data_IF_439200672918
#
_entry.id   IF_439200672918
#
_cell.length_a   1.000
_cell.length_b   1.000
_cell.length_c   1.000
_cell.angle_alpha   90.00
_cell.angle_beta   90.00
_cell.angle_gamma   90.00
#
_symmetry.space_group_name_H-M   'P 1'
#
loop_
_entity.id
_entity.type
_entity.pdbx_description
1 polymer ?
#
# COMPACT_ATOMS: atom_id res chain seq x y z
N UNK A 1 -8.81 8.58 11.49
CA UNK A 1 -8.61 9.06 10.09
C UNK A 1 -9.71 10.82 9.67
N UNK A 2 -10.64 11.00 10.13
CA UNK A 2 -11.90 11.76 10.08
C UNK A 2 -10.93 13.17 11.05
N UNK A 3 -10.94 12.50 12.09
CA UNK A 3 -10.11 13.50 13.00
C UNK A 3 -8.52 13.94 12.46
N UNK A 4 -8.21 13.70 12.05
CA UNK A 4 -6.65 13.97 11.20
C UNK A 4 -7.06 14.78 9.70
N UNK A 5 -8.15 14.69 8.98
CA UNK A 5 -7.99 15.12 7.94
C UNK A 5 -9.00 16.43 8.22
N UNK A 6 -9.77 16.67 9.52
CA UNK A 6 -10.21 18.14 10.45
C UNK A 6 -9.04 18.66 10.67
N UNK A 7 -7.83 18.18 11.64
CA UNK A 7 -6.49 18.78 12.64
C UNK A 7 -5.92 19.12 11.64
N UNK A 8 -5.43 18.76 9.70
CA UNK A 8 -4.74 19.24 8.97
C UNK A 8 -5.96 20.06 8.32
N UNK A 9 -6.67 20.72 8.33
CA UNK A 9 -7.91 21.45 7.67
C UNK A 9 -7.87 22.61 8.38
N UNK A 10 -7.82 22.41 9.38
CA UNK A 10 -7.67 23.40 11.15
C UNK A 10 -6.63 24.15 10.69
N UNK A 11 -5.23 23.55 10.70
CA UNK A 11 -4.23 23.86 10.82
C UNK A 11 -3.67 24.64 9.46
N UNK A 12 -4.24 24.22 8.64
CA UNK A 12 -4.53 25.20 7.20
C UNK A 12 -4.94 26.25 7.23
N UNK A 13 -5.82 26.41 7.85
CA UNK A 13 -6.96 27.38 7.47
C UNK A 13 -6.18 28.75 8.92
N UNK A 14 -5.77 28.65 9.91
CA UNK A 14 -5.46 29.30 10.67
C UNK A 14 -4.22 29.64 9.84
N UNK A 15 -2.94 29.14 9.66
CA UNK A 15 -1.67 29.33 8.19
C UNK A 15 -2.52 31.01 7.23
N UNK A 16 -3.60 30.15 6.68
CA UNK A 16 -3.60 30.71 5.47
C UNK A 16 -4.52 31.82 5.73
N UNK A 17 -5.83 32.38 7.07
CA UNK A 17 -6.88 32.98 7.62
C UNK A 17 -5.87 34.56 7.88
N UNK A 18 -4.63 34.51 7.69
CA UNK A 18 -4.08 35.63 8.28
C UNK A 18 -3.64 36.63 7.19
N UNK A 19 -4.17 38.11 7.55
CA UNK A 19 -4.04 39.44 6.12
C UNK A 19 -2.61 39.33 5.97
N UNK A 20 -2.65 39.80 4.98
CA UNK A 20 -1.22 40.51 4.54
C UNK A 20 -1.06 40.81 3.02
N UNK A 21 0.24 41.55 2.35
CA UNK A 21 0.22 41.58 1.40
C UNK A 21 0.29 40.49 0.30
N UNK A 22 0.20 40.47 -1.12
CA UNK A 22 0.16 39.49 -1.84
C UNK A 22 0.96 38.36 -2.10
N UNK A 23 2.47 38.72 -1.74
CA UNK A 23 3.78 38.53 -1.31
C UNK A 23 3.80 37.37 -0.25
N UNK A 24 3.63 38.03 0.78
CA UNK A 24 3.29 37.25 2.28
C UNK A 24 2.23 36.45 1.99
N UNK A 25 0.97 36.34 1.36
CA UNK A 25 0.46 35.20 1.09
C UNK A 25 0.73 34.05 0.26
N UNK A 26 1.62 34.68 -0.77
CA UNK A 26 1.97 33.37 -1.65
C UNK A 26 3.06 32.98 -0.94
N UNK A 27 3.62 33.44 -0.21
CA UNK A 27 4.91 32.91 0.80
C UNK A 27 3.98 31.88 1.87
N UNK A 28 3.29 32.48 2.64
CA UNK A 28 2.69 31.41 3.33
C UNK A 28 1.65 29.75 3.12
N UNK A 29 1.66 30.21 1.65
CA UNK A 29 1.23 29.15 0.95
C UNK A 29 2.18 28.10 0.48
N UNK A 30 3.41 28.23 -0.03
CA UNK A 30 4.16 27.79 -0.06
C UNK A 30 4.47 27.32 1.59
N UNK A 31 4.80 27.80 2.55
CA UNK A 31 5.17 26.77 3.36
C UNK A 31 3.76 26.06 4.19
N UNK A 32 2.66 26.28 3.82
CA UNK A 32 1.76 25.48 4.09
C UNK A 32 1.62 24.53 3.01
N UNK A 33 2.28 24.15 1.98
CA UNK A 33 2.20 23.08 0.61
C UNK A 33 1.95 22.02 1.68
N UNK A 34 3.45 21.32 2.37
CA UNK A 34 3.39 19.78 3.50
C UNK A 34 2.29 19.95 4.01
N UNK A 35 1.82 20.58 4.47
CA UNK A 35 0.45 20.29 5.32
C UNK A 35 -0.82 20.05 4.56
N UNK A 36 -1.04 20.94 3.30
CA UNK A 36 -2.03 20.54 2.36
C UNK A 36 -1.80 19.15 1.82
N UNK A 37 -0.39 18.45 1.58
CA UNK A 37 -0.38 17.37 1.01
C UNK A 37 -0.43 16.26 2.23
N UNK A 38 -0.41 16.25 3.23
CA UNK A 38 -0.64 15.54 4.25
C UNK A 38 -2.16 15.49 4.38
N UNK A 39 -3.02 16.64 4.87
CA UNK A 39 -4.24 16.97 4.27
C UNK A 39 -4.94 16.32 3.11
N UNK A 40 -4.44 16.08 1.57
CA UNK A 40 -5.05 15.39 0.84
C UNK A 40 -4.89 13.90 0.92
N UNK A 41 -3.47 13.53 1.60
CA UNK A 41 -3.30 11.73 1.84
C UNK A 41 -4.28 11.72 2.98
N UNK A 42 -4.50 12.04 4.05
CA UNK A 42 -5.14 12.07 5.28
C UNK A 42 -6.84 11.91 4.32
N UNK A 43 -7.43 12.44 3.80
CA UNK A 43 -8.50 12.85 3.17
C UNK A 43 -8.93 11.49 1.81
N UNK A 44 -8.05 11.47 1.17
CA UNK A 44 -8.07 10.03 0.51
C UNK A 44 -7.83 8.78 0.87
N UNK A 45 -7.10 8.56 1.95
CA UNK A 45 -7.57 7.45 3.01
C UNK A 45 -8.36 7.59 3.66
N UNK A 46 -9.29 8.23 4.32
CA UNK A 46 -10.31 8.18 4.82
C UNK A 46 -11.91 7.67 3.68
N UNK A 47 -11.53 8.34 2.35
CA UNK A 47 -12.53 7.68 1.93
C UNK A 47 -12.25 6.44 0.72
N UNK A 48 -11.30 5.94 1.17
CA UNK A 48 -10.75 4.92 0.58
C UNK A 48 -11.51 3.73 1.69
N UNK A 49 -11.04 4.11 3.19
CA UNK A 49 -11.54 3.42 4.12
C UNK A 49 -13.41 2.92 3.94
N UNK A 50 -13.59 4.47 3.99
CA UNK A 50 -15.67 4.18 3.97
C UNK A 50 -15.70 4.08 3.01
N UNK A 51 -15.34 3.60 1.83
CA UNK A 51 -16.06 3.36 0.54
C UNK A 51 -15.73 1.81 0.83
N UNK A 52 -14.37 1.53 1.33
CA UNK A 52 -14.62 -0.08 1.09
C UNK A 52 -15.48 -0.44 2.53
N UNK A 53 -15.96 0.01 3.41
CA UNK A 53 -16.53 -0.60 4.77
C UNK A 53 -18.20 -0.41 3.96
N UNK A 54 -18.23 0.51 3.71
CA UNK A 54 -19.85 1.18 2.64
C UNK A 54 -19.80 -0.03 1.91
N UNK A 55 -19.19 -0.75 1.32
CA UNK A 55 -18.97 -1.52 -0.37
C UNK A 55 -19.27 -2.88 0.56
N UNK A 56 -18.64 -2.67 1.51
CA UNK A 56 -18.86 -4.33 1.99
C UNK A 56 -20.27 -4.75 3.47
N UNK A 57 -20.50 -3.24 3.80
CA UNK A 57 -21.94 -3.62 4.50
C UNK A 57 -22.97 -3.82 3.40
N UNK A 58 -22.81 -3.41 2.54
CA UNK A 58 -23.58 -3.14 1.09
C UNK A 58 -24.08 -4.03 0.07
N UNK A 59 -22.79 -5.04 -0.03
CA UNK A 59 -22.84 -6.23 -0.95
C UNK A 59 -23.63 -7.47 -0.57
N UNK A 60 -24.76 -7.23 -1.24
CA UNK A 60 -26.08 -8.49 -0.98
C UNK A 60 -25.61 -9.76 -1.49
N UNK A 61 -24.40 -9.97 -2.72
CA UNK A 61 -23.73 -10.99 -3.01
C UNK A 61 -23.06 -11.73 -2.30
N UNK A 62 -22.36 -10.92 -1.02
CA UNK A 62 -21.40 -11.75 -0.52
C UNK A 62 -22.48 -12.45 0.67
N UNK A 63 -21.68 -13.73 1.01
CA UNK A 63 -22.27 -15.01 1.37
C UNK A 63 -21.45 -14.33 3.43
N UNK A 64 -21.70 -15.51 4.16
CA UNK A 64 -20.77 -15.19 5.28
C UNK A 64 -19.51 -15.07 6.01
N UNK A 65 -18.58 -16.01 4.77
CA UNK A 65 -17.50 -16.27 5.34
C UNK A 65 -16.98 -15.08 4.31
N UNK A 66 -16.89 -14.65 3.08
CA UNK A 66 -16.72 -13.58 2.43
C UNK A 66 -16.55 -12.10 2.85
N UNK A 67 -18.11 -11.97 3.47
CA UNK A 67 -18.07 -10.54 4.54
C UNK A 67 -17.13 -10.50 5.33
N UNK A 68 -16.83 -11.72 6.29
CA UNK A 68 -16.29 -11.91 7.58
C UNK A 68 -14.79 -11.34 6.42
N UNK A 69 -14.28 -11.92 5.81
CA UNK A 69 -12.76 -11.74 5.09
C UNK A 69 -12.67 -10.35 4.79
N UNK A 70 -13.22 -10.06 3.98
CA UNK A 70 -13.60 -8.48 3.65
C UNK A 70 -13.54 -7.64 4.79
N UNK A 71 -14.54 -7.83 5.85
CA UNK A 71 -14.55 -6.70 7.29
C UNK A 71 -13.13 -6.72 7.46
N UNK A 72 -12.54 -8.13 8.09
CA UNK A 72 -11.03 -7.95 8.61
C UNK A 72 -10.27 -7.54 7.58
N UNK A 73 -9.84 -7.16 6.33
CA UNK A 73 -9.22 -6.37 5.16
C UNK A 73 -9.72 -5.17 6.00
N UNK A 74 -10.69 -4.44 5.73
CA UNK A 74 -11.24 -3.46 6.21
C UNK A 74 -10.45 -2.93 7.40
N UNK A 75 -10.89 -3.68 8.54
CA UNK A 75 -9.79 -3.32 9.78
C UNK A 75 -8.39 -3.25 9.88
N UNK A 76 -8.04 -4.32 8.94
CA UNK A 76 -6.44 -4.31 9.10
C UNK A 76 -6.21 -3.29 7.78
N UNK A 77 -6.56 -2.78 6.93
CA UNK A 77 -6.06 -1.24 6.41
C UNK A 77 -6.34 -0.09 7.42
N UNK A 78 -7.37 -0.28 8.30
CA UNK A 78 -7.60 0.95 8.98
C UNK A 78 -6.66 1.16 10.03
N UNK A 79 -6.81 -0.10 10.90
CA UNK A 79 -5.54 -0.32 12.10
C UNK A 79 -4.26 -0.27 11.24
N UNK A 80 -3.53 -0.74 10.51
CA UNK A 80 -2.25 -0.53 9.73
C UNK A 80 -2.29 0.86 9.35
N UNK A 81 -2.81 1.95 8.52
CA UNK A 81 -3.02 3.24 8.55
C UNK A 81 -3.48 4.19 9.68
N UNK A 82 -3.76 3.53 10.66
CA UNK A 82 -3.39 4.68 12.12
C UNK A 82 -2.31 4.14 12.93
N UNK A 83 -1.51 3.00 12.34
CA UNK A 83 -0.27 2.55 13.15
C UNK A 83 0.87 3.24 12.42
N UNK A 84 0.73 3.85 11.25
CA UNK A 84 1.71 4.30 9.91
C UNK A 84 1.41 5.99 10.42
N UNK A 85 0.52 6.67 10.50
CA UNK A 85 0.40 7.67 11.02
C UNK A 85 0.06 7.94 12.52
N UNK A 86 0.63 7.36 13.64
CA UNK A 86 0.31 7.30 14.91
C UNK A 86 0.94 8.40 15.78
N UNK A 87 1.91 9.17 15.42
CA UNK A 87 2.43 10.11 15.73
C UNK A 87 1.56 11.64 15.35
N UNK A 88 0.75 11.72 14.56
CA UNK A 88 0.14 12.60 14.59
C UNK A 88 -0.90 13.04 15.13
N UNK A 89 -1.84 11.87 15.65
CA UNK A 89 -2.92 11.07 16.57
C UNK A 89 -2.85 11.04 17.72
N UNK A 90 -1.36 11.42 18.17
CA UNK A 90 -0.20 11.31 19.61
C UNK A 90 -0.37 13.05 19.76
N UNK A 91 0.04 13.72 18.90
CA UNK A 91 0.49 14.83 18.97
C UNK A 91 -0.84 15.66 19.49
N UNK A 92 -1.59 15.46 19.16
CA UNK A 92 -3.29 16.08 19.31
C UNK A 92 -3.76 15.86 20.99
N UNK A 93 -3.23 14.05 21.08
CA UNK A 93 -4.04 13.64 22.50
C UNK A 93 -4.96 13.06 21.66
N UNK A 94 -5.73 12.60 20.52
CA UNK A 94 -6.45 11.92 20.19
C UNK A 94 -6.37 10.31 20.36
N UNK A 95 -5.66 9.62 20.47
CA UNK A 95 -4.65 8.50 20.68
C UNK A 95 -4.16 8.89 21.65
N UNK A 96 -4.12 7.79 22.27
CA UNK A 96 -3.11 7.46 23.78
C UNK A 96 -1.62 6.39 23.48
N UNK A 97 -0.75 6.23 23.75
CA UNK A 97 -0.08 5.36 23.48
C UNK A 97 -0.56 3.71 24.05
N UNK A 98 -1.22 4.01 25.19
CA UNK A 98 -1.82 2.28 25.34
C UNK A 98 -3.09 1.90 24.16
N UNK A 99 -3.84 2.95 23.46
CA UNK A 99 -4.87 2.64 22.45
C UNK A 99 -3.65 2.43 21.11
N UNK A 100 -2.70 3.01 20.97
CA UNK A 100 -1.54 2.65 19.87
C UNK A 100 -1.26 1.08 20.13
N UNK A 101 -0.91 1.04 21.15
CA UNK A 101 -0.38 -0.14 21.70
C UNK A 101 -1.22 -1.72 21.28
N UNK A 102 -2.85 -1.21 21.89
CA UNK A 102 -3.54 -2.22 21.41
C UNK A 102 -4.59 -2.34 20.27
N UNK A 103 -4.02 -1.36 19.66
CA UNK A 103 -4.66 -0.95 17.81
C UNK A 103 -3.18 -1.94 17.38
N UNK A 104 -1.87 -1.65 17.60
CA UNK A 104 -0.86 -3.13 17.42
C UNK A 104 -0.93 -4.26 17.55
N UNK A 105 -2.13 -4.64 18.66
CA UNK A 105 -1.70 -6.35 19.21
C UNK A 105 -2.94 -6.69 18.33
N UNK A 106 -4.34 -5.63 18.28
CA UNK A 106 -5.40 -5.97 16.99
C UNK A 106 -4.48 -6.49 15.66
N UNK A 107 -3.98 -5.57 14.95
CA UNK A 107 -3.59 -5.74 13.97
C UNK A 107 -2.94 -7.10 13.67
N UNK A 108 -1.97 -7.78 14.45
CA UNK A 108 -1.16 -8.71 14.54
C UNK A 108 -2.22 -10.16 14.60
N UNK A 109 -3.29 -10.07 15.56
CA UNK A 109 -4.39 -11.28 15.50
C UNK A 109 -5.35 -11.09 14.25
N UNK A 110 -5.84 -9.75 13.77
CA UNK A 110 -6.78 -10.26 12.46
C UNK A 110 -5.78 -10.60 11.56
N UNK A 111 -4.43 -9.94 11.52
CA UNK A 111 -4.00 -10.37 10.36
C UNK A 111 -3.58 -12.04 10.34
N UNK A 112 -3.56 -12.74 11.55
CA UNK A 112 -3.60 -14.31 11.38
C UNK A 112 -4.80 -14.83 11.27
N UNK A 113 -5.49 -14.48 11.43
CA UNK A 113 -6.96 -14.86 11.07
C UNK A 113 -7.17 -14.46 9.26
N UNK A 114 -6.54 -13.73 8.71
CA UNK A 114 -6.48 -13.06 7.16
C UNK A 114 -5.57 -14.32 6.68
N UNK A 115 -4.43 -14.77 7.03
CA UNK A 115 -3.64 -15.63 6.96
C UNK A 115 -3.96 -17.17 6.28
N UNK A 116 -4.95 -17.37 7.08
CA UNK A 116 -6.16 -18.33 6.93
C UNK A 116 -6.94 -18.60 5.70
N UNK A 117 -7.27 -17.41 4.66
CA UNK A 117 -7.65 -17.19 3.95
C UNK A 117 -6.96 -15.97 2.91
N UNK A 118 -5.63 -16.42 2.84
CA UNK A 118 -4.87 -15.24 1.88
C UNK A 118 -4.83 -16.09 0.74
N UNK A 119 -4.86 -17.25 0.73
CA UNK A 119 -4.87 -17.57 -0.84
C UNK A 119 -6.06 -17.68 -1.31
N UNK A 120 -7.58 -18.12 -1.42
CA UNK A 120 -9.00 -17.77 -1.44
C UNK A 120 -8.82 -16.48 -1.79
N UNK A 121 -8.68 -15.40 -0.88
CA UNK A 121 -8.37 -14.14 -1.16
C UNK A 121 -7.55 -13.33 -2.84
N UNK A 122 -6.75 -14.03 -2.97
CA UNK A 122 -5.65 -13.56 -3.98
C UNK A 122 -6.46 -14.22 -5.04
N UNK A 123 -6.85 -15.68 -5.21
CA UNK A 123 -7.69 -16.55 -6.36
C UNK A 123 -8.90 -15.86 -6.24
N UNK A 124 -9.64 -15.04 -5.77
CA UNK A 124 -11.14 -14.79 -6.03
C UNK A 124 -10.37 -12.80 -7.05
N UNK A 125 -9.36 -13.17 -6.93
CA UNK A 125 -9.47 -11.87 -8.65
C UNK A 125 -8.69 -12.41 -9.72
N UNK A 126 -9.00 -13.47 -10.13
CA UNK A 126 -9.25 -14.57 -11.10
C UNK A 126 -8.44 -14.47 -12.30
N UNK A 127 -6.92 -14.30 -11.81
CA UNK A 127 -6.03 -13.61 -12.99
C UNK A 127 -5.84 -15.03 -13.19
N UNK A 128 -5.53 -15.19 -15.08
CA UNK A 128 -4.36 -16.48 -15.35
C UNK A 128 -2.96 -16.11 -15.21
N UNK A 129 -2.41 -17.35 -15.72
CA UNK A 129 -0.79 -17.27 -15.63
C UNK A 129 -0.43 -16.68 -16.78
N UNK A 130 -1.39 -16.19 -17.65
CA UNK A 130 -0.71 -15.87 -19.46
C UNK A 130 -1.17 -14.39 -18.51
N UNK A 131 -2.13 -13.47 -17.76
CA UNK A 131 -2.31 -12.24 -17.36
C UNK A 131 -1.35 -12.17 -16.68
N UNK A 132 -1.01 -12.86 -15.56
CA UNK A 132 0.31 -12.85 -14.56
C UNK A 132 1.66 -12.68 -14.54
N UNK A 133 1.80 -13.42 -15.55
CA UNK A 133 3.26 -13.77 -16.20
C UNK A 133 4.39 -13.76 -15.49
N UNK A 134 3.98 -14.23 -14.27
CA UNK A 134 4.83 -14.63 -13.14
C UNK A 134 5.04 -16.38 -12.79
N UNK A 135 6.81 -16.63 -12.57
CA UNK A 135 6.89 -18.35 -12.50
C UNK A 135 6.52 -18.55 -10.89
N UNK A 136 6.69 -17.55 -9.94
CA UNK A 136 6.29 -17.64 -8.66
C UNK A 136 4.88 -17.39 -8.33
N UNK A 137 4.14 -16.96 -9.22
CA UNK A 137 2.66 -16.50 -8.76
C UNK A 137 1.71 -17.92 -9.42
N UNK A 138 2.29 -19.15 -10.30
CA UNK A 138 1.66 -19.65 -11.22
C UNK A 138 0.40 -20.50 -9.91
N UNK A 139 -1.00 -20.71 -10.69
CA UNK A 139 -1.67 -21.24 -9.97
C UNK A 139 -1.53 -22.58 -9.78
N UNK A 140 -0.96 -23.54 -10.20
CA UNK A 140 -0.25 -24.77 -10.19
C UNK A 140 0.07 -24.84 -9.05
N UNK A 141 0.98 -24.23 -8.84
CA UNK A 141 2.13 -24.51 -7.27
C UNK A 141 3.56 -24.65 -7.88
N UNK A 142 3.52 -24.98 -9.23
CA UNK A 142 4.88 -25.62 -10.07
C UNK A 142 5.73 -24.61 -10.35
N UNK A 143 6.02 -24.00 -8.70
CA UNK A 143 6.99 -22.65 -8.83
C UNK A 143 8.27 -23.12 -9.28
N UNK A 144 9.11 -24.02 -8.41
CA UNK A 144 10.00 -24.18 -9.07
C UNK A 144 10.35 -24.74 -10.78
N UNK A 145 9.51 -25.47 -11.22
CA UNK A 145 10.07 -26.00 -12.36
C UNK A 145 9.73 -24.47 -13.35
N UNK A 146 9.07 -23.59 -13.07
CA UNK A 146 8.78 -22.67 -13.90
C UNK A 146 10.04 -21.51 -13.67
N UNK A 147 10.25 -21.59 -12.67
CA UNK A 147 11.82 -20.59 -12.65
C UNK A 147 12.61 -21.02 -13.17
N UNK A 148 13.15 -22.50 -13.26
CA UNK A 148 13.74 -22.87 -13.77
C UNK A 148 13.49 -22.87 -15.64
N UNK A 149 12.65 -22.98 -16.56
CA UNK A 149 12.15 -22.96 -17.78
C UNK A 149 11.99 -21.66 -17.96
N UNK A 150 12.01 -20.56 -16.56
CA UNK A 150 11.95 -18.82 -17.24
C UNK A 150 13.47 -18.31 -17.14
N UNK A 151 14.56 -19.09 -16.26
CA UNK A 151 16.00 -18.64 -16.36
C UNK A 151 16.35 -19.63 -17.67
N UNK A 152 16.16 -20.50 -18.01
CA UNK A 152 16.29 -21.37 -18.87
C UNK A 152 16.26 -20.36 -21.07
N UNK A 153 15.01 -19.98 -20.62
CA UNK A 153 14.83 -19.55 -22.03
C UNK A 153 15.01 -17.73 -21.80
N UNK A 154 16.17 -17.37 -20.86
CA UNK A 154 16.45 -16.22 -20.64
C UNK A 154 17.52 -15.81 -21.88
N UNK A 155 17.27 -14.83 -23.05
CA UNK A 155 18.25 -14.08 -23.76
C UNK A 155 19.49 -14.27 -23.36
N UNK A 156 20.14 -13.93 -22.23
CA UNK A 156 21.43 -13.85 -21.45
C UNK A 156 22.15 -14.88 -21.26
N UNK A 157 21.28 -16.26 -21.04
CA UNK A 157 21.56 -17.58 -20.74
C UNK A 157 22.29 -18.26 -22.07
N UNK A 158 21.92 -17.71 -23.07
CA UNK A 158 22.10 -18.14 -24.54
C UNK A 158 23.80 -18.52 -25.12
N UNK A 159 24.14 -19.32 -26.16
CA UNK A 159 25.02 -19.02 -26.32
C UNK A 159 25.92 -17.90 -27.51
N UNK A 160 24.66 -17.55 -27.63
CA UNK A 160 25.10 -16.09 -28.45
C UNK A 160 25.44 -15.01 -27.64
N UNK A 161 25.21 -14.79 -26.25
CA UNK A 161 25.42 -14.13 -25.57
C UNK A 161 26.68 -14.08 -25.02
N UNK A 162 27.22 -15.70 -24.58
CA UNK A 162 27.93 -16.22 -24.19
C UNK A 162 29.45 -15.90 -25.24
N UNK A 163 29.32 -15.55 -26.25
CA UNK A 163 30.09 -15.47 -27.36
C UNK A 163 30.55 -14.39 -27.49
N UNK A 164 29.03 -13.14 -27.41
CA UNK A 164 29.30 -11.92 -27.23
C UNK A 164 30.57 -11.62 -26.09
N UNK A 165 30.31 -11.66 -24.77
CA UNK A 165 31.51 -11.70 -23.87
C UNK A 165 32.30 -12.18 -24.02
N UNK A 166 32.99 -13.26 -24.64
CA UNK A 166 34.14 -13.61 -24.71
C UNK A 166 34.97 -12.69 -26.10
N UNK A 167 34.13 -12.39 -26.68
CA UNK A 167 34.24 -11.54 -28.25
C UNK A 167 35.39 -10.27 -27.48
N UNK A 168 34.66 -9.64 -25.90
CA UNK A 168 34.71 -8.35 -25.41
C UNK A 168 35.99 -8.92 -24.67
N UNK A 169 36.22 -9.98 -24.28
CA UNK A 169 37.33 -9.88 -23.55
C UNK A 169 38.35 -10.01 -24.35
N UNK A 170 38.59 -10.77 -25.41
CA UNK A 170 39.45 -11.35 -25.91
C UNK A 170 39.90 -9.75 -26.71
N UNK A 171 38.86 -8.83 -27.17
CA UNK A 171 39.65 -7.61 -27.13
C UNK A 171 40.18 -6.55 -26.49
N UNK A 172 39.90 -6.71 -25.14
CA UNK A 172 40.29 -6.11 -23.96
C UNK A 172 42.10 -6.37 -23.79
N UNK A 173 42.23 -7.64 -24.29
CA UNK A 173 43.28 -8.79 -23.99
C UNK A 173 44.36 -8.20 -24.59
N UNK A 174 44.18 -7.43 -25.62
CA UNK A 174 45.20 -7.28 -26.95
C UNK A 174 45.62 -5.72 -26.71
N UNK A 175 45.36 -4.88 -26.27
CA UNK A 175 45.54 -3.51 -25.61
C UNK A 175 46.51 -3.78 -24.39
#
# INVERSE_FOLDING_TARGET
MEHRAVAHVARIARVLGAEGSPEERHRRWLDALVDVDRCCRAHCWLVVLRSFDAWVRRAAELGRRERRALAALVEVFGLYRLLEDAGEFLEDGYVTGAQVEAARKQLLRTMSEIKKVSLPLVDAFDFSDFELKSALGRFDGRVYEALMESTAANPMNGRAFAAKIDGIMQSRSRL
#
